data_IF_127394428667
#
_entry.id   IF_127394428667
#
_cell.length_a   1.000
_cell.length_b   1.000
_cell.length_c   1.000
_cell.angle_alpha   90.00
_cell.angle_beta   90.00
_cell.angle_gamma   90.00
#
_symmetry.space_group_name_H-M   'P 1'
#
loop_
_entity.id
_entity.type
_entity.pdbx_description
1 polymer ?
#
# COMPACT_ATOMS: atom_id res chain seq x y z
N UNK A 1 2.06 -10.36 11.54
CA UNK A 1 2.58 -9.96 11.51
C UNK A 1 3.70 -10.64 13.05
N UNK A 2 4.37 -11.31 13.24
CA UNK A 2 5.28 -12.20 13.94
C UNK A 2 6.12 -11.15 14.53
N UNK A 3 6.25 -10.70 15.85
CA UNK A 3 6.86 -9.57 16.05
C UNK A 3 8.16 -10.51 17.42
N UNK A 4 8.97 -10.91 16.77
CA UNK A 4 9.39 -11.91 17.48
C UNK A 4 10.88 -11.33 18.93
N UNK A 5 11.11 -10.29 18.62
CA UNK A 5 12.53 -9.67 19.23
C UNK A 5 12.30 -8.13 19.84
N UNK A 6 12.04 -7.72 21.17
CA UNK A 6 12.11 -6.67 21.71
C UNK A 6 13.67 -5.81 22.18
N UNK A 7 14.33 -4.90 21.60
CA UNK A 7 15.30 -4.58 22.48
C UNK A 7 14.99 -3.17 22.83
N UNK A 8 14.94 -2.94 24.33
CA UNK A 8 15.03 -1.57 24.63
C UNK A 8 16.09 -0.99 24.75
N UNK A 9 16.62 0.34 24.25
CA UNK A 9 17.59 1.31 24.82
C UNK A 9 17.19 2.77 25.57
N UNK A 10 17.66 2.76 26.94
CA UNK A 10 17.47 3.47 28.16
C UNK A 10 17.86 4.94 27.45
N UNK A 11 17.77 5.92 26.95
CA UNK A 11 17.97 7.10 26.46
C UNK A 11 17.70 7.95 27.61
N UNK A 12 18.67 8.84 28.07
CA UNK A 12 18.43 9.78 29.51
C UNK A 12 17.20 10.82 29.95
N UNK A 13 16.23 10.30 28.72
CA UNK A 13 15.28 11.42 28.81
C UNK A 13 14.15 9.93 28.09
N UNK A 14 14.15 9.56 27.64
CA UNK A 14 12.97 7.92 27.26
C UNK A 14 13.44 6.73 26.79
N UNK A 15 12.53 5.96 27.26
CA UNK A 15 12.42 4.42 26.39
C UNK A 15 11.95 4.32 24.83
N UNK A 16 12.81 4.17 23.72
CA UNK A 16 12.41 3.65 22.80
C UNK A 16 12.29 2.20 22.58
N UNK A 17 11.25 1.70 22.25
CA UNK A 17 10.76 0.72 21.81
C UNK A 17 11.23 0.17 20.15
N UNK A 18 12.25 -1.15 19.98
CA UNK A 18 12.33 -1.43 18.69
C UNK A 18 11.20 -2.75 17.96
N UNK A 19 11.42 -2.59 16.71
CA UNK A 19 10.41 -4.56 16.38
C UNK A 19 11.30 -4.96 15.24
N UNK A 20 12.02 -5.91 14.91
CA UNK A 20 12.38 -6.37 13.55
C UNK A 20 11.19 -7.57 13.43
N UNK A 21 11.04 -7.93 11.65
CA UNK A 21 10.46 -8.36 10.86
C UNK A 21 10.76 -9.87 11.41
N UNK A 22 9.85 -11.00 11.69
CA UNK A 22 10.40 -12.59 11.65
C UNK A 22 10.63 -13.54 10.85
N UNK A 23 10.08 -12.89 9.54
CA UNK A 23 10.67 -13.24 8.33
C UNK A 23 11.80 -13.16 7.67
N UNK A 24 12.34 -12.45 8.45
CA UNK A 24 14.69 -11.82 8.05
C UNK A 24 15.23 -13.27 8.89
N UNK A 25 15.70 -13.84 8.17
CA UNK A 25 17.18 -14.64 8.46
C UNK A 25 17.50 -13.84 9.81
N UNK A 26 18.04 -15.18 10.78
CA UNK A 26 18.36 -14.66 12.23
C UNK A 26 19.74 -13.39 12.00
N UNK A 27 20.57 -14.43 10.75
CA UNK A 27 21.91 -13.42 10.78
C UNK A 27 21.51 -12.14 10.28
N UNK A 28 20.49 -12.19 9.71
CA UNK A 28 20.03 -10.35 8.55
C UNK A 28 19.31 -9.02 10.07
N UNK A 29 18.90 -10.13 11.19
CA UNK A 29 17.92 -9.33 11.79
C UNK A 29 19.03 -7.99 12.76
N UNK A 30 19.90 -7.96 12.39
CA UNK A 30 20.96 -7.13 13.14
C UNK A 30 21.44 -5.99 12.61
N UNK A 31 21.06 -5.68 11.36
CA UNK A 31 21.19 -4.92 10.25
C UNK A 31 20.50 -4.12 10.40
N UNK A 32 21.04 -2.78 10.92
CA UNK A 32 20.06 -1.05 11.05
C UNK A 32 19.07 -1.19 10.44
N UNK A 33 18.99 -1.45 9.01
CA UNK A 33 17.85 -1.84 8.44
C UNK A 33 16.70 -2.72 8.42
N UNK A 34 16.99 -3.45 9.24
CA UNK A 34 16.02 -4.57 9.84
C UNK A 34 15.23 -4.20 11.02
N UNK A 35 15.66 -3.18 11.99
CA UNK A 35 15.45 -2.40 13.22
C UNK A 35 14.86 -1.64 13.26
N UNK A 36 13.60 -1.43 13.20
CA UNK A 36 12.26 -0.33 13.20
C UNK A 36 11.93 0.00 14.74
N UNK A 37 12.28 1.51 14.72
CA UNK A 37 11.27 2.09 15.85
C UNK A 37 10.01 1.83 15.59
N UNK A 38 9.43 1.43 16.78
CA UNK A 38 8.19 0.90 17.37
C UNK A 38 7.57 2.63 17.83
N UNK A 39 7.96 2.65 19.32
CA UNK A 39 7.18 3.82 19.89
C UNK A 39 8.58 4.15 20.89
N UNK A 40 8.42 5.74 21.12
CA UNK A 40 8.83 6.46 22.32
C UNK A 40 7.90 6.78 23.35
N UNK A 41 8.73 5.94 24.36
CA UNK A 41 7.93 6.55 25.92
C UNK A 41 8.62 6.95 26.61
N UNK A 42 8.27 8.27 27.31
CA UNK A 42 9.35 8.67 28.56
C UNK A 42 9.04 8.04 29.94
N UNK A 43 10.31 8.08 30.48
CA UNK A 43 10.85 7.54 31.89
C UNK A 43 9.47 7.39 32.62
N UNK A 44 9.18 8.58 32.99
CA UNK A 44 8.30 8.94 33.78
C UNK A 44 7.26 8.32 33.32
N UNK A 45 6.41 8.41 32.46
CA UNK A 45 5.09 7.11 32.38
C UNK A 45 5.46 5.77 32.76
N UNK A 46 6.71 4.96 31.85
CA UNK A 46 7.37 3.82 32.22
C UNK A 46 7.09 3.44 33.38
N UNK A 47 8.09 4.21 34.75
CA UNK A 47 7.67 3.76 35.67
C UNK A 47 6.70 3.98 36.77
N UNK A 48 5.71 4.59 36.19
CA UNK A 48 4.37 5.05 36.37
C UNK A 48 3.34 3.19 36.10
N UNK A 49 3.51 3.20 34.58
CA UNK A 49 2.43 1.83 34.81
C UNK A 49 3.28 0.81 34.04
N UNK A 50 4.79 0.68 33.99
CA UNK A 50 5.58 -0.49 33.87
C UNK A 50 5.57 -0.58 31.99
N UNK A 51 6.24 -1.64 31.88
CA UNK A 51 6.35 -2.12 30.30
C UNK A 51 5.37 -2.60 29.82
N UNK A 52 5.24 -3.76 30.06
CA UNK A 52 4.17 -4.95 29.44
C UNK A 52 2.47 -4.37 29.31
N UNK A 53 2.31 -3.67 30.11
CA UNK A 53 0.80 -2.90 30.16
C UNK A 53 1.06 -1.55 29.17
N UNK A 54 1.95 -0.97 29.02
CA UNK A 54 2.34 0.11 27.78
C UNK A 54 1.87 -0.56 26.41
N UNK A 55 2.97 -1.81 26.43
CA UNK A 55 3.02 -2.48 24.84
C UNK A 55 1.98 -3.33 24.37
N UNK A 56 1.02 -4.02 26.03
CA UNK A 56 -0.30 -4.63 25.28
C UNK A 56 -1.15 -3.39 24.75
N UNK A 57 -1.29 -2.33 25.16
CA UNK A 57 -1.94 -1.05 24.26
C UNK A 57 -1.64 -1.08 23.13
N UNK A 58 -0.31 -0.47 22.77
CA UNK A 58 -0.10 -0.89 21.36
C UNK A 58 -0.12 -1.88 20.43
N UNK A 59 0.23 -2.99 21.15
CA UNK A 59 -0.01 -4.10 20.17
C UNK A 59 -1.63 -4.78 20.13
N UNK A 60 -2.41 -4.07 20.82
CA UNK A 60 -4.11 -4.05 20.66
C UNK A 60 -4.22 -3.51 19.67
N UNK A 61 -3.58 -2.31 19.53
CA UNK A 61 -4.14 -1.43 18.34
C UNK A 61 -3.87 -1.85 16.96
N UNK A 62 -2.02 -2.48 16.96
CA UNK A 62 -1.64 -2.64 15.86
C UNK A 62 -2.55 -3.82 15.39
N UNK A 63 -3.05 -4.93 16.31
CA UNK A 63 -3.80 -5.39 16.37
C UNK A 63 -5.14 -5.38 15.16
N UNK A 64 -5.83 -4.82 15.78
CA UNK A 64 -7.19 -4.05 14.75
C UNK A 64 -6.37 -3.39 13.42
N UNK A 65 -5.62 -2.67 13.67
CA UNK A 65 -4.99 -2.20 12.22
C UNK A 65 -4.69 -3.33 11.21
N UNK A 66 -4.06 -4.30 11.82
CA UNK A 66 -3.68 -5.09 11.02
C UNK A 66 -5.02 -5.80 10.41
N UNK A 67 -5.74 -6.53 10.40
CA UNK A 67 -7.15 -6.84 10.64
C UNK A 67 -7.68 -5.93 9.43
N UNK A 68 -8.06 -4.59 9.76
CA UNK A 68 -8.50 -4.05 8.97
C UNK A 68 -7.41 -3.52 7.39
N UNK A 69 -6.08 -3.71 7.24
CA UNK A 69 -5.36 -3.78 6.12
C UNK A 69 -5.31 -4.83 5.84
N UNK A 70 -5.83 -6.10 6.25
CA UNK A 70 -5.55 -7.59 5.31
C UNK A 70 -6.80 -7.62 4.76
N UNK A 71 -8.29 -6.78 4.88
CA UNK A 71 -9.24 -6.88 4.04
C UNK A 71 -9.28 -5.31 2.97
N UNK A 72 -8.77 -4.75 3.21
CA UNK A 72 -8.53 -3.40 2.39
C UNK A 72 -7.49 -3.32 1.67
N UNK A 73 -6.35 -4.87 2.06
CA UNK A 73 -5.22 -4.83 0.98
C UNK A 73 -5.63 -6.63 0.26
N UNK A 74 -6.68 -7.26 0.16
CA UNK A 74 -6.78 -8.07 -0.63
C UNK A 74 -7.40 -7.59 -2.46
N UNK A 75 -6.86 -8.26 -3.24
CA UNK A 75 -6.77 -8.02 -4.17
C UNK A 75 -8.46 -8.63 -4.51
N UNK A 76 -8.98 -10.03 -3.92
CA UNK A 76 -10.53 -10.11 -4.06
C UNK A 76 -11.23 -10.28 -2.43
N UNK A 77 -12.41 -9.11 -2.85
CA UNK A 77 -13.26 -9.06 -1.18
C UNK A 77 -14.46 -9.48 -1.61
N UNK A 78 -14.95 -9.77 -0.85
CA UNK A 78 -16.61 -10.43 -0.78
C UNK A 78 -17.63 -9.24 -0.44
N UNK A 79 -18.41 -9.16 -0.43
CA UNK A 79 -19.72 -7.95 -0.22
C UNK A 79 -19.68 -8.12 1.70
N UNK A 80 -19.46 -9.13 1.92
CA UNK A 80 -20.41 -9.63 3.60
C UNK A 80 -19.18 -9.43 4.16
N UNK A 81 -17.71 -8.88 3.67
CA UNK A 81 -16.61 -8.92 4.34
C UNK A 81 -16.89 -7.46 5.05
N UNK A 82 -17.53 -6.31 3.80
CA UNK A 82 -17.22 -4.86 4.39
C UNK A 82 -18.34 -4.48 5.65
N UNK A 83 -19.67 -5.20 6.19
CA UNK A 83 -19.92 -4.70 7.75
C UNK A 83 -18.67 -5.24 8.66
N UNK A 84 -18.29 -5.92 7.89
CA UNK A 84 -17.00 -6.25 9.33
C UNK A 84 -16.24 -5.55 9.31
N UNK A 85 -15.49 -4.91 8.28
CA UNK A 85 -14.73 -3.84 7.72
C UNK A 85 -15.48 -2.50 8.61
N UNK A 86 -16.49 -2.28 8.78
CA UNK A 86 -16.96 -1.35 9.17
C UNK A 86 -16.64 -1.30 10.83
N UNK A 87 -17.31 -2.37 11.58
CA UNK A 87 -16.80 -2.98 12.66
C UNK A 87 -15.49 -2.71 13.38
N UNK A 88 -14.28 -3.46 12.49
CA UNK A 88 -12.82 -3.04 12.77
C UNK A 88 -12.88 -1.84 13.05
N UNK A 89 -13.27 -0.72 11.95
CA UNK A 89 -12.83 0.56 12.03
C UNK A 89 -13.39 1.29 13.16
N UNK A 90 -15.13 1.09 13.07
CA UNK A 90 -15.37 1.74 14.53
C UNK A 90 -14.57 1.35 15.82
N UNK A 91 -14.34 0.04 16.06
CA UNK A 91 -13.50 -0.01 17.64
C UNK A 91 -12.06 0.46 17.68
N UNK A 92 -11.36 0.62 15.95
CA UNK A 92 -10.67 1.19 16.78
C UNK A 92 -10.23 2.29 16.35
N UNK A 93 -11.27 3.16 16.15
CA UNK A 93 -11.87 4.95 16.55
C UNK A 93 -12.23 4.77 17.74
N UNK A 94 -13.13 4.14 18.59
CA UNK A 94 -13.51 3.95 19.58
C UNK A 94 -12.24 4.13 20.50
N UNK A 95 -11.69 3.14 20.27
CA UNK A 95 -10.35 2.81 21.25
C UNK A 95 -9.38 3.95 21.26
N UNK A 96 -8.92 4.69 19.81
CA UNK A 96 -8.35 5.80 19.56
C UNK A 96 -8.78 7.05 20.66
N UNK A 97 -10.17 7.22 20.23
CA UNK A 97 -10.93 7.99 21.46
C UNK A 97 -10.74 8.16 22.87
N UNK A 98 -10.46 6.96 23.44
CA UNK A 98 -10.03 6.62 24.51
C UNK A 98 -8.81 6.66 25.18
N UNK A 99 -8.00 6.53 24.66
CA UNK A 99 -6.47 6.71 24.87
C UNK A 99 -6.41 8.08 25.02
N UNK A 100 -6.59 8.81 24.10
CA UNK A 100 -6.50 10.37 23.43
C UNK A 100 -7.66 11.10 24.06
N UNK A 101 -8.66 11.19 24.89
CA UNK A 101 -9.65 12.05 25.55
C UNK A 101 -8.72 13.62 24.68
N UNK A 102 -9.35 14.16 23.73
CA UNK A 102 -8.87 15.71 23.53
C UNK A 102 -8.15 15.34 22.04
N UNK A 103 -7.86 14.49 21.39
CA UNK A 103 -7.26 14.79 20.20
C UNK A 103 -8.16 14.74 19.42
N UNK A 104 -8.23 15.04 18.14
CA UNK A 104 -9.19 15.21 17.18
C UNK A 104 -8.76 13.92 16.04
N UNK A 105 -9.82 13.38 15.35
CA UNK A 105 -9.70 12.54 14.99
C UNK A 105 -8.66 12.93 13.29
N UNK A 106 -7.94 12.50 12.75
CA UNK A 106 -6.63 12.38 12.13
C UNK A 106 -7.66 12.30 10.66
N UNK A 107 -6.83 13.14 10.05
CA UNK A 107 -7.40 13.04 7.70
C UNK A 107 -7.35 11.42 7.81
N UNK A 108 -6.29 10.47 8.16
CA UNK A 108 -6.51 9.36 7.60
C UNK A 108 -7.10 7.96 8.18
N UNK A 109 -7.52 8.31 9.89
CA UNK A 109 -8.89 7.89 10.32
C UNK A 109 -10.13 8.51 9.46
N UNK A 110 -10.45 9.49 9.21
CA UNK A 110 -11.51 10.06 8.79
C UNK A 110 -12.02 9.39 6.90
N UNK A 111 -10.95 9.11 6.54
CA UNK A 111 -10.74 8.32 5.10
C UNK A 111 -10.74 6.95 5.44
N UNK A 112 -10.65 5.99 6.56
CA UNK A 112 -10.61 5.14 6.77
C UNK A 112 -12.25 4.42 6.80
N UNK A 113 -13.07 5.45 7.60
CA UNK A 113 -14.57 5.56 7.56
C UNK A 113 -15.22 5.20 5.95
N UNK A 114 -14.85 6.07 4.96
CA UNK A 114 -15.18 5.87 3.61
C UNK A 114 -14.28 4.84 2.73
N UNK A 115 -13.37 3.58 3.25
CA UNK A 115 -12.98 2.55 2.67
C UNK A 115 -13.97 1.88 2.64
N UNK A 116 -15.14 1.19 3.71
CA UNK A 116 -16.24 -0.09 2.90
C UNK A 116 -16.58 0.68 1.78
N UNK A 117 -17.49 2.09 1.88
CA UNK A 117 -18.51 2.36 0.52
C UNK A 117 -17.36 2.62 -0.77
N UNK A 118 -16.53 3.05 -0.52
CA UNK A 118 -15.29 3.24 -1.79
C UNK A 118 -14.96 1.67 -1.92
N UNK A 119 -14.60 0.63 -1.48
CA UNK A 119 -14.81 -0.87 -1.96
C UNK A 119 -15.91 -1.12 -2.90
N UNK A 120 -17.27 -0.92 -1.96
CA UNK A 120 -18.28 -1.37 -2.77
C UNK A 120 -19.04 -0.76 -4.37
N UNK A 121 -17.80 0.61 -4.49
CA UNK A 121 -18.68 1.77 -5.72
C UNK A 121 -17.58 1.13 -6.70
N UNK A 122 -16.23 0.56 -5.82
CA UNK A 122 -15.02 0.79 -6.86
C UNK A 122 -14.09 -0.45 -7.28
N UNK A 123 -14.38 -1.49 -6.32
CA UNK A 123 -14.05 -2.43 -5.66
C UNK A 123 -12.89 -2.81 -4.80
N UNK A 124 -11.74 -3.54 -4.88
CA UNK A 124 -10.96 -3.82 -4.09
C UNK A 124 -9.54 -2.61 -4.49
N UNK A 125 -9.44 -1.79 -3.27
CA UNK A 125 -8.55 -0.83 -3.30
C UNK A 125 -7.51 -1.03 -3.53
N UNK A 126 -6.62 -2.74 -3.94
CA UNK A 126 -5.73 -2.75 -4.44
C UNK A 126 -5.18 -2.78 -5.93
N UNK A 127 -6.54 -2.59 -6.51
CA UNK A 127 -6.11 -2.16 -7.71
C UNK A 127 -6.06 -0.60 -8.40
N UNK A 128 -6.42 0.53 -7.23
CA UNK A 128 -6.20 1.59 -7.52
C UNK A 128 -4.94 2.31 -6.53
N UNK A 129 -4.34 1.83 -5.94
CA UNK A 129 -3.09 2.09 -5.02
C UNK A 129 -1.91 2.71 -5.54
N UNK A 130 -1.32 3.36 -5.13
CA UNK A 130 -0.32 4.23 -5.67
C UNK A 130 1.04 3.63 -5.78
N UNK A 131 1.00 2.41 -4.56
CA UNK A 131 2.62 1.84 -4.48
C UNK A 131 3.17 1.26 -5.87
N UNK A 132 2.88 0.89 -7.07
CA UNK A 132 3.36 0.50 -8.00
C UNK A 132 3.91 1.65 -8.68
N UNK A 133 2.61 2.85 -9.23
CA UNK A 133 3.65 4.18 -9.41
C UNK A 133 4.62 4.30 -8.79
N UNK A 134 4.74 4.97 -7.59
CA UNK A 134 6.47 5.09 -6.52
C UNK A 134 7.11 4.37 -6.62
N UNK A 135 7.07 2.86 -7.09
CA UNK A 135 8.37 2.02 -7.09
C UNK A 135 8.64 2.80 -8.75
N UNK A 136 7.69 2.59 -9.76
CA UNK A 136 8.13 3.16 -11.00
C UNK A 136 8.75 4.25 -10.83
N UNK A 137 8.60 5.56 -10.06
CA UNK A 137 9.41 6.78 -10.36
C UNK A 137 10.51 6.32 -9.67
N UNK A 138 11.05 5.23 -9.33
CA UNK A 138 12.48 5.62 -9.01
C UNK A 138 13.30 5.22 -10.16
N UNK A 139 12.79 4.81 -11.28
CA UNK A 139 13.14 4.19 -12.85
C UNK A 139 13.62 6.12 -12.71
N UNK A 140 12.73 7.20 -13.27
CA UNK A 140 12.82 8.23 -13.50
C UNK A 140 13.43 9.22 -12.53
N UNK A 141 14.11 9.21 -11.00
CA UNK A 141 14.78 9.58 -10.07
C UNK A 141 15.79 9.55 -11.12
N UNK A 142 16.87 8.48 -11.34
CA UNK A 142 17.72 7.42 -11.40
C UNK A 142 17.52 7.96 -13.11
N UNK A 143 16.90 8.01 -14.05
CA UNK A 143 17.61 8.62 -15.45
C UNK A 143 17.27 9.72 -15.07
N UNK A 144 16.49 10.55 -14.03
CA UNK A 144 16.82 12.44 -14.55
C UNK A 144 18.34 12.50 -14.00
N UNK A 145 18.85 11.93 -12.86
CA UNK A 145 20.19 12.50 -12.46
C UNK A 145 21.14 11.81 -13.36
N UNK A 146 21.08 10.78 -14.31
CA UNK A 146 21.94 10.71 -15.26
C UNK A 146 21.95 11.80 -16.50
N UNK A 147 20.52 11.76 -16.52
CA UNK A 147 20.61 12.54 -18.09
C UNK A 147 21.54 13.72 -17.79
N UNK A 148 21.19 14.63 -16.64
CA UNK A 148 21.95 15.73 -16.47
C UNK A 148 21.71 17.05 -16.85
N UNK A 149 20.30 16.87 -17.58
CA UNK A 149 19.53 18.21 -18.45
C UNK A 149 17.51 18.29 -17.66
N UNK A 150 17.47 19.91 -17.31
CA UNK A 150 16.95 19.97 -16.54
C UNK A 150 15.76 20.72 -17.47
N UNK A 151 16.16 21.01 -18.71
CA UNK A 151 15.38 21.61 -19.54
C UNK A 151 14.51 20.74 -20.00
N UNK A 152 13.13 20.89 -19.68
CA UNK A 152 11.96 20.22 -20.51
C UNK A 152 12.09 18.83 -19.68
N UNK A 153 12.75 18.14 -18.30
CA UNK A 153 12.95 17.39 -17.56
C UNK A 153 11.86 16.45 -17.99
N UNK A 154 10.52 16.50 -17.91
CA UNK A 154 9.40 15.66 -18.21
C UNK A 154 9.06 15.18 -19.45
N UNK A 155 8.82 15.72 -20.65
CA UNK A 155 9.41 15.38 -21.96
C UNK A 155 10.73 14.59 -22.31
N UNK A 156 11.47 14.86 -21.96
CA UNK A 156 12.92 14.21 -21.80
C UNK A 156 12.38 12.53 -20.98
N UNK A 157 12.55 12.45 -20.15
CA UNK A 157 11.96 11.50 -19.60
C UNK A 157 11.03 10.70 -19.69
N UNK A 158 9.42 11.48 -20.49
CA UNK A 158 8.58 10.33 -21.21
C UNK A 158 9.10 10.22 -22.61
N UNK A 159 9.65 10.59 -23.61
CA UNK A 159 10.39 10.00 -24.36
C UNK A 159 11.76 9.04 -24.56
N UNK A 160 12.26 9.11 -23.56
CA UNK A 160 13.48 7.95 -23.49
C UNK A 160 12.51 6.83 -22.64
N UNK A 161 11.49 7.05 -21.96
CA UNK A 161 10.78 6.09 -21.71
C UNK A 161 9.71 5.18 -22.32
N UNK A 162 9.35 6.16 -23.02
CA UNK A 162 8.19 5.45 -24.15
C UNK A 162 9.62 4.81 -25.87
N UNK A 163 10.43 4.79 -25.65
CA UNK A 163 11.51 4.43 -26.74
C UNK A 163 11.92 3.25 -26.27
N UNK A 164 12.70 3.37 -24.64
CA UNK A 164 12.66 2.11 -24.24
C UNK A 164 12.15 1.15 -23.83
N UNK A 165 10.15 1.35 -24.10
CA UNK A 165 9.43 0.14 -24.16
C UNK A 165 9.32 -0.13 -25.64
N UNK A 166 9.32 0.51 -26.39
CA UNK A 166 8.96 -0.03 -28.21
C UNK A 166 10.51 -0.89 -28.57
N UNK A 167 11.58 -0.42 -27.93
CA UNK A 167 12.54 -1.45 -28.27
C UNK A 167 12.13 -2.61 -27.46
N UNK A 168 11.67 -2.89 -25.95
CA UNK A 168 11.30 -3.96 -25.46
C UNK A 168 10.47 -5.16 -26.21
N UNK A 169 9.92 -4.20 -26.31
CA UNK A 169 8.54 -4.77 -27.14
C UNK A 169 8.75 -5.12 -28.45
N UNK A 170 9.58 -5.28 -29.17
CA UNK A 170 9.60 -5.50 -30.57
C UNK A 170 11.03 -6.68 -30.47
N UNK A 171 11.34 -6.20 -29.38
CA UNK A 171 12.96 -7.52 -28.72
C UNK A 171 11.99 -8.89 -28.10
N UNK A 172 10.99 -8.31 -27.48
CA UNK A 172 10.36 -9.89 -27.04
C UNK A 172 9.07 -10.73 -27.79
N UNK A 173 10.12 -11.78 -28.38
CA UNK A 173 9.33 -13.00 -29.26
C UNK A 173 8.34 -13.56 -28.12
N UNK A 174 7.66 -13.52 -27.72
CA UNK A 174 6.47 -14.05 -26.98
C UNK A 174 6.20 -13.49 -25.70
N UNK A 175 6.23 -12.07 -25.10
CA UNK A 175 4.88 -11.29 -24.56
C UNK A 175 5.55 -11.18 -23.08
N UNK A 176 6.33 -11.86 -22.71
CA UNK A 176 7.33 -11.66 -21.28
C UNK A 176 8.25 -10.11 -21.33
N UNK A 177 7.25 -9.12 -20.91
CA UNK A 177 7.79 -8.11 -20.88
C UNK A 177 8.08 -7.45 -19.53
N UNK A 178 9.11 -7.74 -18.60
CA UNK A 178 9.49 -7.26 -17.71
C UNK A 178 8.34 -7.15 -16.36
N UNK A 179 9.41 -6.83 -15.18
CA UNK A 179 9.18 -7.03 -13.75
C UNK A 179 7.51 -5.95 -13.28
N UNK A 180 7.05 -5.00 -14.28
CA UNK A 180 6.11 -4.21 -14.25
C UNK A 180 4.53 -4.64 -14.39
N UNK A 181 4.84 -5.82 -15.73
CA UNK A 181 4.44 -6.39 -15.88
C UNK A 181 3.61 -7.70 -15.15
N UNK A 182 4.35 -8.66 -14.53
CA UNK A 182 3.13 -9.30 -13.85
C UNK A 182 2.16 -8.51 -13.27
N UNK A 183 1.12 -8.64 -14.03
CA UNK A 183 -0.22 -8.44 -13.72
C UNK A 183 -0.17 -9.26 -12.30
N UNK A 184 -1.31 -8.45 -11.21
CA UNK A 184 -1.54 -9.16 -9.92
C UNK A 184 -2.48 -10.44 -10.75
N UNK A 185 -1.84 -11.59 -10.53
CA UNK A 185 -2.10 -12.73 -10.79
C UNK A 185 -4.18 -12.66 -10.36
N UNK A 186 -4.81 -12.64 -11.51
CA UNK A 186 -5.97 -12.15 -11.86
C UNK A 186 -6.87 -14.16 -11.81
N UNK A 187 -6.47 -14.83 -10.52
CA UNK A 187 -6.98 -16.20 -10.94
C UNK A 187 -6.93 -16.68 -12.06
N UNK A 188 -7.22 -17.92 -12.58
CA UNK A 188 -7.77 -18.54 -13.49
C UNK A 188 -8.48 -18.15 -14.59
N UNK A 189 -8.74 -16.89 -14.72
CA UNK A 189 -9.10 -15.86 -15.59
C UNK A 189 -8.47 -15.50 -16.92
N UNK A 190 -9.19 -15.45 -18.14
CA UNK A 190 -8.49 -14.68 -19.11
C UNK A 190 -8.24 -13.31 -19.43
N UNK A 191 -6.78 -12.73 -19.53
CA UNK A 191 -6.54 -11.71 -19.72
C UNK A 191 -6.55 -11.30 -20.42
N UNK A 192 -6.92 -10.52 -20.97
CA UNK A 192 -6.75 -9.36 -22.48
C UNK A 192 -6.06 -7.83 -21.83
N UNK A 193 -5.21 -7.17 -22.68
CA UNK A 193 -4.47 -6.42 -22.47
C UNK A 193 -5.80 -5.29 -23.12
N UNK A 194 -5.93 -3.68 -21.93
CA UNK A 194 -6.00 -2.75 -22.31
C UNK A 194 -6.02 -2.30 -23.49
N UNK A 195 -6.38 -1.92 -24.64
CA UNK A 195 -5.84 -1.00 -25.66
C UNK A 195 -6.09 -2.23 -27.15
N UNK A 196 -5.95 -3.84 -26.87
CA UNK A 196 -5.94 -4.83 -28.11
C UNK A 196 -7.12 -5.13 -28.45
N UNK A 197 -7.30 -5.42 -29.97
CA UNK A 197 -8.21 -5.76 -30.74
C UNK A 197 -9.21 -6.72 -29.71
N UNK A 198 -8.60 -7.63 -29.29
CA UNK A 198 -9.40 -8.53 -28.07
C UNK A 198 -10.00 -8.20 -27.35
N UNK A 199 -9.71 -6.53 -26.70
CA UNK A 199 -10.68 -6.08 -25.02
C UNK A 199 -11.35 -5.04 -25.86
N UNK A 200 -10.86 -4.42 -27.17
CA UNK A 200 -12.49 -3.88 -28.14
C UNK A 200 -13.27 -4.41 -28.23
N UNK A 201 -13.01 -5.81 -28.23
CA UNK A 201 -14.25 -6.46 -28.82
C UNK A 201 -14.63 -6.85 -27.73
N UNK A 202 -14.58 -7.27 -26.68
CA UNK A 202 -15.12 -7.42 -25.31
C UNK A 202 -16.17 -6.15 -24.96
N UNK A 203 -15.23 -5.15 -24.73
CA UNK A 203 -16.05 -3.98 -24.43
C UNK A 203 -17.39 -3.56 -25.53
N UNK A 204 -17.47 -3.82 -26.66
CA UNK A 204 -18.33 -3.54 -27.76
C UNK A 204 -19.62 -4.85 -27.55
N UNK A 205 -19.17 -6.05 -27.18
CA UNK A 205 -20.42 -7.07 -27.02
C UNK A 205 -20.72 -6.39 -25.37
N UNK A 206 -20.40 -6.05 -24.55
CA UNK A 206 -20.94 -5.81 -23.10
C UNK A 206 -21.58 -4.40 -23.43
N UNK A 207 -21.07 -3.50 -24.27
CA UNK A 207 -21.44 -2.17 -24.51
C UNK A 207 -22.08 -1.64 -25.97
N UNK A 208 -22.91 -2.47 -26.75
CA UNK A 208 -23.02 -2.09 -28.22
C UNK A 208 -23.15 -1.08 -28.38
N UNK A 209 -23.17 -0.08 -27.47
CA UNK A 209 -23.75 1.58 -27.91
C UNK A 209 -22.16 2.23 -27.50
N UNK A 210 -21.34 2.28 -27.28
CA UNK A 210 -19.91 2.80 -27.42
C UNK A 210 -19.37 2.34 -28.53
N UNK A 211 -18.60 3.16 -28.77
CA UNK A 211 -17.97 3.80 -30.27
C UNK A 211 -16.99 4.17 -30.33
N UNK A 212 -15.82 4.37 -31.07
CA UNK A 212 -15.24 5.23 -30.93
C UNK A 212 -14.74 6.63 -30.61
N UNK A 213 -15.92 7.35 -30.62
CA UNK A 213 -15.97 8.49 -30.47
C UNK A 213 -16.86 8.91 -29.22
N UNK A 214 -17.22 7.94 -28.61
CA UNK A 214 -18.88 8.08 -27.94
C UNK A 214 -17.41 9.03 -26.49
N UNK A 215 -18.09 9.93 -26.24
CA UNK A 215 -17.50 10.57 -24.67
C UNK A 215 -17.60 9.93 -23.72
N UNK A 216 -16.44 10.01 -23.02
CA UNK A 216 -16.33 9.04 -21.55
C UNK A 216 -17.27 9.99 -20.76
N UNK A 217 -17.76 10.74 -20.87
CA UNK A 217 -18.14 11.86 -19.60
C UNK A 217 -19.99 12.47 -20.25
N UNK A 218 -20.74 11.79 -20.18
CA UNK A 218 -21.99 12.83 -20.40
C UNK A 218 -22.57 12.45 -18.54
#
# INVERSE_FOLDING_TARGET
>A
MVVEKWSTKLLSLGCAFYYTLGNIKPENRSHLNAIQLLAIVTTKLLKKYGIDPTLQVIIRDLSYLEQIMRIVFSPVIDKEQLPYLQVLIQHHHQMFQQLFPGCSITPKMHYMVHMPTTILKLGPLVHSWCMRYEAKHHYFKRTAILLGNWINLPFSLAKRHQEGLCYRLQTAGGGLSTFIEKGIENGPGKESLAGDVSYWNLVKAEFPNVDVGSSLYE
#
